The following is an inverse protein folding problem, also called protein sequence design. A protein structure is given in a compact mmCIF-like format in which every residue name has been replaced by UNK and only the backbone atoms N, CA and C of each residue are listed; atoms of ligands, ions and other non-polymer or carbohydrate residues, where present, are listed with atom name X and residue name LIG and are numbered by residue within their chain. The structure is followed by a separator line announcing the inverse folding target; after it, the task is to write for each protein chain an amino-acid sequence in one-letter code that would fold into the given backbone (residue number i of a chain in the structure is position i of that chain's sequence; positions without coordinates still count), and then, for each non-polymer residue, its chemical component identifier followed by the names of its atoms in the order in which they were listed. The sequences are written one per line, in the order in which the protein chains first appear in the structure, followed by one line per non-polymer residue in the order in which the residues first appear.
data_IF_889905181416
#
_entry.id   IF_889905181416
#
_cell.length_a   1.000
_cell.length_b   1.000
_cell.length_c   1.000
_cell.angle_alpha   90.00
_cell.angle_beta   90.00
_cell.angle_gamma   90.00
#
_symmetry.space_group_name_H-M   'P 1'
#
loop_
_entity.id
_entity.type
_entity.pdbx_description
1 polymer ?
#
# COMPACT_ATOMS: atom_id res chain seq x y z
N UNK A 1 46.54 -11.32 -71.39
CA UNK A 1 46.63 -10.90 -70.39
C UNK A 1 45.28 -10.10 -69.38
N UNK A 2 44.22 -11.38 -68.48
CA UNK A 2 42.73 -10.56 -68.52
C UNK A 2 43.08 -10.23 -66.57
N UNK A 3 42.97 -8.78 -66.49
CA UNK A 3 42.59 -8.95 -64.84
C UNK A 3 41.06 -8.71 -64.36
N UNK A 4 41.33 -9.72 -63.11
CA UNK A 4 40.08 -10.10 -62.93
C UNK A 4 40.11 -9.21 -61.59
N UNK A 5 38.86 -7.98 -61.74
CA UNK A 5 39.09 -7.28 -60.53
C UNK A 5 37.93 -7.71 -59.66
N UNK A 6 38.30 -8.58 -58.29
CA UNK A 6 37.31 -8.64 -57.00
C UNK A 6 36.97 -7.78 -56.35
N UNK A 7 35.22 -7.75 -56.64
CA UNK A 7 34.49 -6.95 -56.04
C UNK A 7 34.55 -7.55 -54.99
N UNK A 8 34.55 -6.84 -53.12
CA UNK A 8 34.66 -7.57 -52.12
C UNK A 8 33.35 -6.97 -51.51
N UNK A 9 32.42 -7.10 -51.64
CA UNK A 9 31.35 -6.54 -50.99
C UNK A 9 31.25 -7.11 -49.28
N UNK A 10 31.43 -5.39 -48.46
CA UNK A 10 31.08 -5.72 -47.38
C UNK A 10 29.95 -5.62 -47.23
N UNK A 11 29.21 -6.42 -46.11
CA UNK A 11 27.93 -6.30 -45.93
C UNK A 11 27.80 -5.81 -44.51
N UNK A 12 27.51 -4.22 -43.90
CA UNK A 12 27.52 -4.13 -42.89
C UNK A 12 25.96 -4.52 -42.27
N UNK A 13 26.61 -5.39 -41.54
CA UNK A 13 25.15 -5.56 -40.81
C UNK A 13 25.30 -4.77 -39.37
N UNK A 14 24.33 -3.61 -39.49
CA UNK A 14 24.03 -2.50 -38.71
C UNK A 14 23.21 -3.52 -37.53
N UNK A 15 23.58 -4.09 -36.58
CA UNK A 15 23.11 -4.65 -35.24
C UNK A 15 22.58 -3.69 -34.51
N UNK A 16 21.26 -3.37 -34.40
CA UNK A 16 20.26 -2.46 -33.83
C UNK A 16 20.42 -3.38 -32.02
N UNK A 17 21.14 -3.17 -31.62
CA UNK A 17 20.95 -3.14 -29.93
C UNK A 17 19.91 -2.34 -29.38
N UNK A 18 18.69 -3.16 -29.90
CA UNK A 18 17.83 -3.07 -28.84
C UNK A 18 17.99 -3.10 -27.40
N UNK A 19 18.67 -1.83 -27.04
CA UNK A 19 18.73 -1.54 -25.29
C UNK A 19 17.31 -1.88 -25.10
N UNK A 20 17.15 -2.98 -24.49
CA UNK A 20 15.89 -3.45 -23.90
C UNK A 20 16.16 -2.53 -22.12
N UNK A 21 15.18 -1.33 -22.26
CA UNK A 21 14.75 -0.96 -21.34
C UNK A 21 14.69 -1.74 -20.08
N UNK A 22 15.57 -2.50 -19.26
CA UNK A 22 15.26 -3.76 -18.25
C UNK A 22 14.48 -2.70 -17.01
N UNK A 23 13.06 -3.21 -17.51
CA UNK A 23 12.28 -2.72 -17.01
C UNK A 23 12.10 -3.57 -15.78
N UNK A 24 12.58 -3.03 -14.67
CA UNK A 24 12.33 -3.93 -13.40
C UNK A 24 11.08 -3.92 -12.82
N UNK A 25 10.70 -5.18 -12.14
CA UNK A 25 9.75 -5.64 -11.80
C UNK A 25 9.16 -4.23 -10.61
N UNK A 26 8.15 -3.64 -10.68
CA UNK A 26 8.01 -2.84 -9.49
C UNK A 26 8.11 -3.42 -7.62
N UNK A 27 8.76 -3.16 -6.77
CA UNK A 27 8.70 -3.50 -5.47
C UNK A 27 8.25 -2.64 -4.84
N UNK A 28 7.29 -3.13 -3.82
CA UNK A 28 6.29 -1.81 -3.29
C UNK A 28 6.54 -2.66 -1.72
N UNK A 29 6.41 -1.65 -0.84
CA UNK A 29 5.98 -2.32 0.67
C UNK A 29 5.03 -1.23 0.97
N UNK A 30 3.97 -1.59 1.43
CA UNK A 30 2.94 -1.21 2.43
C UNK A 30 2.99 -1.21 4.10
N UNK A 31 3.39 -0.15 4.20
CA UNK A 31 3.37 0.36 5.85
C UNK A 31 1.96 0.87 6.47
N UNK A 32 1.42 0.26 7.28
CA UNK A 32 0.23 0.52 7.80
C UNK A 32 0.25 0.13 9.29
N UNK A 33 -0.76 0.62 9.99
CA UNK A 33 -1.47 0.34 11.25
C UNK A 33 -1.82 -0.85 11.95
N UNK A 34 -2.92 -1.38 11.12
CA UNK A 34 -3.45 -2.15 11.11
C UNK A 34 -4.02 -3.55 10.22
N UNK A 35 -4.01 -4.84 10.67
CA UNK A 35 -4.83 -6.00 9.95
C UNK A 35 -6.24 -5.37 9.23
N UNK A 36 -6.09 -4.80 8.07
CA UNK A 36 -7.42 -4.51 7.17
C UNK A 36 -7.27 -3.34 6.59
N UNK A 37 -5.85 -2.60 7.03
CA UNK A 37 -5.94 -0.93 6.45
C UNK A 37 -5.24 -0.83 4.81
N UNK A 38 -4.90 -2.65 4.43
CA UNK A 38 -4.36 -2.88 2.87
C UNK A 38 -5.61 -2.83 2.47
N UNK A 39 -6.71 -2.71 2.84
CA UNK A 39 -8.11 -2.30 2.08
C UNK A 39 -7.62 -1.21 0.89
N UNK A 40 -7.72 0.37 1.65
CA UNK A 40 -7.08 1.25 0.92
C UNK A 40 -6.23 1.38 -0.50
N UNK A 41 -5.47 -0.04 -0.57
CA UNK A 41 -4.32 0.11 -1.83
C UNK A 41 -5.11 -1.13 -2.51
N UNK A 42 -6.10 -1.84 -2.37
CA UNK A 42 -5.79 -3.08 -2.72
C UNK A 42 -6.15 -3.61 -4.38
N UNK A 43 -7.55 -2.55 -5.03
CA UNK A 43 -7.07 -2.83 -6.41
C UNK A 43 -5.92 -2.50 -6.62
N UNK A 44 -4.96 -1.42 -6.53
CA UNK A 44 -3.23 -0.94 -6.98
C UNK A 44 -2.58 -2.33 -6.32
N UNK A 45 -2.67 -2.95 -5.34
CA UNK A 45 -1.84 -4.15 -4.89
C UNK A 45 -2.38 -5.43 -5.67
N UNK A 46 -3.04 -5.65 -6.58
CA UNK A 46 -3.51 -6.68 -7.08
C UNK A 46 -3.23 -6.03 -8.74
N UNK A 47 -3.05 -5.15 -9.33
CA UNK A 47 -2.95 -4.64 -10.68
C UNK A 47 -1.04 -5.22 -10.46
N UNK A 48 -0.28 -4.61 -9.29
CA UNK A 48 1.05 -4.80 -8.84
C UNK A 48 1.08 -6.51 -9.52
N UNK A 49 0.97 -6.69 -8.62
CA UNK A 49 0.83 -8.28 -8.23
C UNK A 49 0.60 -9.19 -9.64
N UNK A 50 -0.74 -9.10 -10.07
CA UNK A 50 -1.23 -10.18 -10.96
C UNK A 50 -1.20 -9.42 -12.61
N UNK A 51 -0.90 -8.04 -12.56
CA UNK A 51 -0.90 -7.86 -13.55
C UNK A 51 0.62 -7.06 -14.38
N UNK A 52 1.37 -6.95 -13.75
CA UNK A 52 2.23 -6.17 -13.56
C UNK A 52 3.73 -7.45 -13.19
N UNK A 53 3.24 -8.14 -12.48
CA UNK A 53 3.95 -9.40 -12.28
C UNK A 53 5.50 -8.78 -10.97
N UNK A 54 4.62 -7.64 -10.14
CA UNK A 54 5.87 -6.49 -9.09
C UNK A 54 5.52 -7.93 -7.97
N UNK A 55 5.93 -7.22 -6.92
CA UNK A 55 6.23 -7.94 -5.44
C UNK A 55 5.64 -6.62 -4.24
N UNK A 56 4.70 -7.25 -3.38
CA UNK A 56 4.72 -6.46 -2.77
C UNK A 56 4.37 -7.04 -1.71
N UNK A 57 5.26 -6.06 -0.69
CA UNK A 57 5.08 -6.56 0.77
C UNK A 57 4.80 -5.76 1.75
N UNK A 58 3.85 -6.15 2.93
CA UNK A 58 3.30 -5.59 3.94
C UNK A 58 3.91 -5.64 5.27
N UNK A 59 4.02 -4.14 6.09
CA UNK A 59 4.51 -4.37 7.49
C UNK A 59 3.59 -3.41 7.84
N UNK A 60 2.96 -4.27 9.36
CA UNK A 60 2.03 -4.02 10.18
C UNK A 60 1.88 -3.64 11.26
N UNK A 61 2.08 -2.49 11.91
CA UNK A 61 2.66 -1.96 13.00
C UNK A 61 1.88 -2.60 14.12
N UNK A 62 0.52 -2.87 14.16
CA UNK A 62 0.06 -3.26 15.60
C UNK A 62 -0.65 -4.38 15.12
N UNK A 63 -1.26 -5.21 16.25
CA UNK A 63 -2.21 -6.35 15.94
C UNK A 63 -3.69 -6.27 15.79
N UNK A 64 -4.15 -5.10 15.84
CA UNK A 64 -5.19 -4.54 15.81
C UNK A 64 -6.30 -5.19 17.31
N UNK A 65 -5.59 -5.18 18.22
CA UNK A 65 -6.86 -6.27 19.60
C UNK A 65 -7.71 -5.11 20.09
N UNK A 66 -7.56 -3.74 19.70
CA UNK A 66 -8.63 -2.21 20.15
C UNK A 66 -9.72 -2.94 19.48
N UNK A 67 -9.85 -3.34 18.18
CA UNK A 67 -10.80 -3.85 17.15
C UNK A 67 -11.90 -4.73 18.14
N UNK A 68 -11.86 -5.50 18.95
CA UNK A 68 -12.61 -6.39 19.83
C UNK A 68 -14.43 -5.99 19.52
N UNK A 69 -14.38 -4.74 19.49
CA UNK A 69 -15.71 -4.03 20.01
C UNK A 69 -16.70 -4.34 18.15
N UNK A 70 -15.92 -4.50 17.35
CA UNK A 70 -16.59 -4.21 16.19
C UNK A 70 -16.43 -5.86 15.41
N UNK A 71 -16.44 -6.77 17.03
CA UNK A 71 -16.08 -8.20 16.41
C UNK A 71 -17.54 -9.30 16.52
N UNK A 72 -18.35 -8.51 16.30
CA UNK A 72 -19.68 -9.33 16.91
C UNK A 72 -20.23 -10.19 15.69
N UNK A 73 -20.12 -9.95 14.67
CA UNK A 73 -20.32 -10.94 13.48
C UNK A 73 -19.37 -12.13 13.19
N UNK A 74 -18.42 -11.86 13.59
CA UNK A 74 -17.28 -12.71 13.67
C UNK A 74 -17.40 -13.52 15.12
N UNK A 75 -17.99 -13.49 16.74
CA UNK A 75 -18.47 -14.21 17.45
C UNK A 75 -18.73 -15.52 16.88
N UNK A 76 -20.10 -16.10 16.21
CA UNK A 76 -20.61 -17.26 15.58
C UNK A 76 -19.39 -18.19 15.22
N UNK A 77 -18.86 -17.67 14.20
CA UNK A 77 -17.85 -17.75 13.37
C UNK A 77 -16.49 -18.61 13.75
N UNK A 78 -16.04 -17.95 15.11
CA UNK A 78 -14.97 -18.68 15.73
C UNK A 78 -15.31 -19.55 16.94
N UNK A 79 -16.37 -19.24 16.98
CA UNK A 79 -17.48 -19.92 18.79
C UNK A 79 -16.49 -19.03 19.86
N UNK A 80 -16.03 -17.76 19.83
CA UNK A 80 -15.29 -17.08 20.77
C UNK A 80 -16.18 -15.75 20.89
N UNK A 81 -16.22 -15.44 22.29
CA UNK A 81 -16.96 -14.25 22.51
C UNK A 81 -15.89 -13.17 22.82
N UNK A 82 -15.42 -12.89 21.14
CA UNK A 82 -14.56 -11.57 20.66
C UNK A 82 -14.82 -10.23 21.10
N UNK A 83 -16.43 -9.71 21.69
CA UNK A 83 -16.16 -8.61 21.80
C UNK A 83 -16.61 -8.43 23.72
N UNK A 84 -16.20 -9.29 24.45
CA UNK A 84 -15.51 -8.87 25.34
C UNK A 84 -14.10 -8.56 25.51
N UNK A 85 -14.05 -7.47 26.16
CA UNK A 85 -12.36 -6.78 25.91
C UNK A 85 -11.00 -7.67 26.46
N UNK A 86 -11.14 -8.47 27.64
CA UNK A 86 -10.26 -9.51 27.94
C UNK A 86 -9.87 -10.47 27.03
N UNK A 87 -11.29 -11.20 26.43
CA UNK A 87 -11.52 -11.92 25.53
C UNK A 87 -10.56 -11.05 24.15
N UNK A 88 -11.33 -10.42 23.62
CA UNK A 88 -11.16 -9.92 22.15
C UNK A 88 -9.68 -9.84 22.23
N UNK A 89 -8.90 -9.09 23.30
CA UNK A 89 -7.35 -9.27 23.24
C UNK A 89 -6.80 -9.81 23.18
N UNK A 90 -7.08 -10.93 23.60
CA UNK A 90 -5.61 -12.07 24.02
C UNK A 90 -6.07 -12.70 22.39
N UNK A 91 -7.48 -13.29 22.01
CA UNK A 91 -7.75 -13.69 21.18
C UNK A 91 -7.68 -12.66 19.46
N UNK A 92 -7.72 -12.07 19.46
CA UNK A 92 -7.86 -10.84 17.81
C UNK A 92 -6.43 -10.75 17.40
N UNK A 93 -5.34 -10.73 18.17
CA UNK A 93 -4.13 -10.62 17.44
C UNK A 93 -3.66 -11.88 16.58
N UNK A 94 -4.16 -12.82 16.86
CA UNK A 94 -3.52 -14.11 15.95
C UNK A 94 -5.00 -14.37 15.33
N UNK A 95 -6.43 -14.31 15.49
CA UNK A 95 -7.06 -14.44 14.13
C UNK A 95 -6.75 -13.06 13.32
N UNK A 96 -6.87 -11.82 13.39
CA UNK A 96 -6.52 -10.28 12.61
C UNK A 96 -5.48 -11.00 11.76
N UNK A 97 -4.55 -11.57 12.20
CA UNK A 97 -3.05 -12.21 11.21
C UNK A 97 -3.49 -12.58 10.22
N UNK A 98 -4.44 -14.10 10.83
CA UNK A 98 -4.81 -15.22 9.86
C UNK A 98 -5.60 -14.39 8.82
N UNK A 99 -6.55 -13.68 8.92
CA UNK A 99 -7.31 -12.81 8.02
C UNK A 99 -6.62 -11.89 7.35
N UNK A 100 -5.64 -11.50 7.77
CA UNK A 100 -5.01 -10.45 7.15
C UNK A 100 -3.83 -11.17 5.62
N UNK A 101 -3.53 -12.65 6.47
CA UNK A 101 -2.81 -13.63 5.13
C UNK A 101 -3.63 -13.43 4.10
N UNK A 102 -5.31 -14.58 4.33
CA UNK A 102 -6.07 -14.78 3.76
C UNK A 102 -6.72 -13.78 2.83
N UNK A 103 -6.59 -12.49 2.97
CA UNK A 103 -7.07 -11.14 2.33
C UNK A 103 -5.95 -11.07 1.66
N UNK A 104 -4.20 -10.88 2.14
CA UNK A 104 -3.16 -10.69 0.66
C UNK A 104 -3.30 -11.87 0.51
N UNK A 105 -3.33 -12.58 0.21
CA UNK A 105 -3.05 -14.03 -0.72
C UNK A 105 -4.11 -13.73 -2.22
N UNK A 106 -5.41 -12.78 -1.41
CA UNK A 106 -6.28 -12.64 -2.90
C UNK A 106 -5.51 -11.55 -3.76
N UNK A 107 -4.61 -10.82 -3.37
CA UNK A 107 -4.23 -9.46 -3.33
C UNK A 107 -2.83 -10.07 -4.14
N UNK A 108 -2.39 -11.06 -3.83
CA UNK A 108 -0.88 -11.96 -3.72
C UNK A 108 0.33 -11.05 -3.33
N UNK A 109 0.01 -10.29 -2.21
CA UNK A 109 1.15 -10.09 -1.08
C UNK A 109 1.94 -10.71 -0.85
N UNK A 110 3.09 -10.94 -1.10
CA UNK A 110 4.51 -12.37 -0.67
C UNK A 110 5.17 -12.04 0.60
N UNK A 111 5.10 -10.71 1.22
CA UNK A 111 5.60 -11.16 2.65
C UNK A 111 4.94 -10.23 3.80
N UNK A 112 4.91 -11.09 5.13
CA UNK A 112 4.24 -10.18 5.78
C UNK A 112 5.21 -9.74 7.23
N UNK A 113 5.49 -8.27 7.42
CA UNK A 113 6.09 -8.07 8.81
C UNK A 113 5.50 -7.67 9.84
N UNK A 114 5.15 -8.31 10.77
CA UNK A 114 4.49 -7.72 12.14
C UNK A 114 5.53 -7.44 12.77
N UNK A 115 5.05 -6.45 13.48
CA UNK A 115 5.64 -5.37 15.01
C UNK A 115 5.54 -5.64 15.62
N UNK A 116 3.85 -6.24 16.15
CA UNK A 116 3.16 -6.24 17.80
C UNK A 116 3.13 -5.13 18.56
N UNK A 117 3.00 -4.14 17.95
CA UNK A 117 2.92 -2.97 18.64
C UNK A 117 1.72 -3.09 19.20
N UNK A 118 1.15 -2.36 20.62
CA UNK A 118 0.31 -2.36 21.34
C UNK A 118 -0.97 -1.63 20.36
N UNK A 119 -2.43 -1.98 19.82
CA UNK A 119 -3.16 -0.85 19.72
C UNK A 119 -4.36 -1.05 20.83
N UNK A 120 -4.09 0.39 21.54
CA UNK A 120 -4.75 1.02 22.91
C UNK A 120 -5.79 1.08 22.82
N UNK A 121 -6.98 2.15 21.85
CA UNK A 121 -8.03 2.36 21.70
C UNK A 121 -7.93 3.42 20.46
N UNK A 122 -8.54 3.68 19.89
CA UNK A 122 -9.08 4.42 19.23
C UNK A 122 -9.08 5.99 19.48
N UNK A 123 -7.89 6.88 18.96
CA UNK A 123 -7.52 8.15 19.42
C UNK A 123 -7.09 9.22 17.53
N UNK A 124 -7.42 10.45 17.70
CA UNK A 124 -6.71 11.22 16.65
C UNK A 124 -5.36 11.77 17.12
N UNK A 125 -5.08 11.17 18.52
CA UNK A 125 -3.65 12.04 19.03
C UNK A 125 -2.22 11.06 19.01
N UNK A 126 -1.62 11.43 17.63
CA UNK A 126 -0.43 11.08 16.78
C UNK A 126 0.61 10.92 18.09
N UNK A 127 0.48 11.91 19.08
CA UNK A 127 2.03 11.99 19.93
C UNK A 127 1.56 11.23 21.08
N UNK A 128 0.51 11.41 21.51
CA UNK A 128 0.25 10.05 22.59
C UNK A 128 1.00 8.75 21.96
N UNK A 129 0.27 7.97 20.97
CA UNK A 129 1.13 6.97 20.16
C UNK A 129 2.34 6.79 20.02
N UNK A 130 3.19 7.80 19.73
CA UNK A 130 4.21 7.64 19.09
C UNK A 130 5.31 8.08 20.54
N UNK A 131 4.97 8.21 21.38
CA UNK A 131 5.49 8.71 22.94
C UNK A 131 5.46 7.72 24.05
N UNK A 132 3.87 7.31 24.07
CA UNK A 132 3.70 6.51 25.63
C UNK A 132 3.05 5.00 24.33
N UNK A 133 2.59 4.50 23.11
CA UNK A 133 2.26 3.71 23.49
C UNK A 133 3.04 2.20 22.48
N UNK A 134 3.86 3.38 21.34
CA UNK A 134 4.88 2.55 20.54
C UNK A 134 5.84 2.56 20.92
N UNK A 135 7.18 1.16 20.80
CA UNK A 135 8.13 1.17 21.01
C UNK A 135 8.94 1.94 19.75
N UNK A 136 8.96 3.24 19.26
CA UNK A 136 9.29 4.48 18.18
C UNK A 136 10.84 3.77 17.46
N UNK A 137 11.75 3.83 18.60
CA UNK A 137 13.15 3.07 18.62
C UNK A 137 12.76 1.98 17.59
N UNK A 138 12.50 0.63 18.35
CA UNK A 138 12.19 -0.52 18.01
C UNK A 138 11.66 -0.50 16.47
N UNK A 139 10.37 0.22 16.27
CA UNK A 139 9.94 -0.02 14.98
C UNK A 139 10.32 0.76 13.71
N UNK A 140 11.21 2.04 14.11
CA UNK A 140 12.17 2.75 13.17
C UNK A 140 13.20 1.43 12.72
N UNK A 141 14.31 0.99 13.50
CA UNK A 141 15.26 -0.38 13.54
C UNK A 141 14.24 -1.12 12.42
N UNK A 142 13.66 -1.43 13.13
CA UNK A 142 12.96 -2.73 12.17
C UNK A 142 12.55 -2.60 10.51
N UNK A 143 12.00 -1.18 10.40
CA UNK A 143 11.19 -0.52 9.22
C UNK A 143 12.51 -0.23 8.29
N UNK A 144 13.69 0.78 8.74
CA UNK A 144 15.04 0.39 7.93
C UNK A 144 15.64 -0.59 7.70
N UNK A 145 15.56 -1.62 8.90
CA UNK A 145 16.03 -3.07 8.21
C UNK A 145 15.25 -3.67 7.10
N UNK A 146 13.88 -3.79 6.87
CA UNK A 146 13.16 -4.02 5.83
C UNK A 146 13.44 -3.11 4.56
N UNK A 147 13.38 -1.54 4.69
CA UNK A 147 14.04 -1.46 3.22
C UNK A 147 15.03 -1.25 2.68
N UNK A 148 15.87 -1.27 3.18
CA UNK A 148 16.85 -1.84 3.25
C UNK A 148 17.57 -2.90 2.19
N UNK A 149 17.33 -3.61 2.96
CA UNK A 149 17.02 -5.15 2.33
C UNK A 149 16.00 -5.51 1.09
N UNK A 150 14.57 -4.61 1.18
CA UNK A 150 13.99 -5.05 0.70
C UNK A 150 13.73 -4.33 -0.95
N UNK A 151 14.40 -3.18 -1.16
CA UNK A 151 15.30 -2.34 -2.27
C UNK A 151 13.63 -1.87 -3.08
N UNK A 152 13.10 -1.35 -2.34
CA UNK A 152 11.32 -1.10 -2.61
C UNK A 152 11.64 0.35 -3.75
N UNK A 153 10.85 0.32 -4.81
CA UNK A 153 10.94 1.60 -5.38
C UNK A 153 9.64 2.40 -4.73
N UNK A 154 9.03 1.78 -4.35
CA UNK A 154 7.56 2.70 -3.68
C UNK A 154 7.69 2.03 -2.33
N UNK A 155 6.79 2.97 -1.35
CA UNK A 155 6.01 2.88 -0.28
C UNK A 155 4.71 3.37 -0.09
N UNK A 156 3.52 2.64 0.22
CA UNK A 156 2.36 2.86 0.26
C UNK A 156 1.57 2.92 2.13
N UNK A 157 1.29 4.49 2.14
CA UNK A 157 1.11 4.58 3.65
C UNK A 157 -0.60 5.12 3.28
N UNK A 158 -1.19 5.05 4.40
CA UNK A 158 -2.38 5.57 4.19
C UNK A 158 -2.49 7.58 4.40
N UNK A 159 -3.33 8.09 3.82
CA UNK A 159 -3.04 9.50 3.93
C UNK A 159 -3.35 9.96 5.17
N UNK A 160 -2.42 10.57 6.39
CA UNK A 160 -2.61 11.07 7.61
C UNK A 160 -2.98 11.92 7.76
N UNK A 161 -4.31 12.49 7.32
CA UNK A 161 -5.05 13.66 7.69
C UNK A 161 -5.55 13.49 8.86
N UNK A 162 -6.03 15.43 9.77
CA UNK A 162 -6.16 15.43 11.02
C UNK A 162 -7.00 14.54 11.46
N UNK A 163 -8.12 13.86 10.97
CA UNK A 163 -9.38 13.11 11.66
C UNK A 163 -9.13 11.54 11.43
N UNK A 164 -7.68 11.57 10.67
CA UNK A 164 -7.32 10.42 10.75
C UNK A 164 -7.21 9.39 12.30
N UNK A 165 -6.90 7.97 12.53
CA UNK A 165 -7.08 7.53 13.16
C UNK A 165 -5.16 7.85 14.18
N UNK A 166 -5.32 7.73 14.69
CA UNK A 166 -3.57 8.10 15.78
C UNK A 166 -2.45 6.92 15.09
N UNK A 167 -3.04 6.12 14.68
CA UNK A 167 -2.20 4.92 14.66
C UNK A 167 -1.94 4.78 13.14
N UNK A 168 -2.95 5.15 12.38
CA UNK A 168 -2.68 5.30 11.08
C UNK A 168 -1.39 6.75 10.62
N UNK A 169 -1.84 7.60 11.46
CA UNK A 169 -1.09 8.93 11.63
C UNK A 169 0.86 8.07 11.67
N UNK A 170 0.31 7.83 12.99
CA UNK A 170 1.95 7.05 13.28
C UNK A 170 2.87 6.24 12.15
N UNK A 171 1.81 5.25 11.90
CA UNK A 171 2.83 4.26 10.85
C UNK A 171 2.93 5.58 9.28
N UNK A 172 2.08 6.32 9.03
CA UNK A 172 3.06 6.83 7.79
C UNK A 172 4.20 8.18 8.47
N UNK A 173 4.55 8.26 9.77
CA UNK A 173 4.85 9.02 10.30
C UNK A 173 6.30 9.11 10.34
N UNK A 174 6.36 7.24 10.59
CA UNK A 174 7.30 6.40 10.83
C UNK A 174 8.07 6.08 9.66
N UNK A 175 7.06 5.64 8.53
CA UNK A 175 7.79 5.52 7.77
C UNK A 175 8.87 6.76 6.74
N UNK A 176 7.84 7.68 6.89
CA UNK A 176 8.67 9.11 6.30
C UNK A 176 9.88 9.31 7.05
N UNK A 177 10.06 9.19 8.19
CA UNK A 177 10.63 9.45 9.21
C UNK A 177 12.43 7.87 8.63
N UNK A 178 11.93 7.13 8.75
CA UNK A 178 12.82 6.35 8.57
C UNK A 178 13.45 6.30 6.97
N UNK A 179 12.92 6.44 6.32
CA UNK A 179 13.12 6.95 4.45
C UNK A 179 14.13 8.23 4.55
N UNK A 180 13.60 9.22 5.10
CA UNK A 180 14.30 10.49 5.10
C UNK A 180 15.74 10.03 5.82
N UNK A 181 16.27 8.83 6.38
CA UNK A 181 17.45 9.23 7.66
C UNK A 181 17.79 7.68 6.61
N UNK A 182 17.60 7.35 5.30
CA UNK A 182 18.09 6.27 4.96
C UNK A 182 20.06 6.46 3.94
N UNK A 183 20.57 6.26 3.75
CA UNK A 183 21.94 6.90 3.52
C UNK A 183 22.05 6.55 1.88
N UNK A 184 21.27 5.34 1.35
CA UNK A 184 21.08 4.65 0.53
C UNK A 184 19.74 4.98 -0.44
N UNK A 185 19.22 4.34 -2.02
CA UNK A 185 18.14 4.75 -2.55
C UNK A 185 16.64 4.69 -1.91
N UNK A 186 16.48 6.31 -2.05
CA UNK A 186 15.14 5.83 -1.51
C UNK A 186 13.98 6.01 -2.16
N UNK A 187 13.01 4.69 -1.84
CA UNK A 187 11.53 4.12 -2.41
C UNK A 187 10.90 5.62 -2.26
N UNK A 188 9.91 5.74 -3.22
CA UNK A 188 9.11 7.02 -3.27
C UNK A 188 7.88 6.79 -2.13
N UNK A 189 7.89 7.53 -1.52
CA UNK A 189 6.07 7.63 -0.70
C UNK A 189 5.30 7.67 -0.83
N UNK A 190 3.96 7.19 -0.88
CA UNK A 190 2.86 7.78 -1.27
C UNK A 190 1.92 7.71 -0.13
N UNK A 191 0.69 8.34 0.25
CA UNK A 191 -0.62 8.64 0.92
C UNK A 191 -1.01 8.29 0.41
N UNK A 192 -2.08 7.89 0.48
CA UNK A 192 -3.50 7.20 -0.04
C UNK A 192 -4.49 7.20 0.90
N UNK A 193 -5.67 7.41 0.18
CA UNK A 193 -7.38 7.79 1.12
C UNK A 193 -8.36 6.83 -0.25
N UNK A 194 -9.11 6.55 -0.08
CA UNK A 194 -10.16 5.92 -0.61
C UNK A 194 -11.33 6.97 -1.23
N UNK A 195 -12.38 7.13 -2.00
CA UNK A 195 -13.13 7.77 -2.24
C UNK A 195 -14.17 7.54 -3.06
N UNK A 196 -15.78 7.90 -3.19
CA UNK A 196 -16.82 7.41 -3.98
C UNK A 196 -16.78 8.45 -5.36
N UNK A 197 -17.27 7.89 -5.74
CA UNK A 197 -18.08 8.69 -6.84
C UNK A 197 -18.61 9.86 -7.15
N UNK A 198 -19.30 9.65 -6.02
CA UNK A 198 -20.70 11.02 -5.40
C UNK A 198 -19.60 11.72 -4.53
N UNK A 199 -18.24 11.62 -3.51
CA UNK A 199 -17.92 11.93 -2.91
C UNK A 199 -17.82 13.89 -2.85
N UNK A 200 -18.25 14.57 -2.37
CA UNK A 200 -18.56 16.11 -2.92
C UNK A 200 -17.30 16.94 -2.70
N UNK A 201 -16.88 16.13 -1.45
CA UNK A 201 -15.57 16.79 -0.67
C UNK A 201 -14.41 16.12 -1.02
N UNK A 202 -13.18 17.12 -1.61
CA UNK A 202 -11.81 16.70 -2.09
C UNK A 202 -11.41 16.44 -0.29
N UNK A 203 -10.53 15.54 -0.58
CA UNK A 203 -9.22 15.63 0.67
C UNK A 203 -8.68 16.25 0.43
N UNK A 204 -8.22 17.73 1.24
CA UNK A 204 -7.34 19.00 0.81
C UNK A 204 -6.53 18.62 2.10
N UNK A 205 -4.92 18.10 1.69
CA UNK A 205 -4.06 17.99 2.90
C UNK A 205 -3.01 18.41 2.23
N UNK A 206 -2.50 19.31 3.57
CA UNK A 206 -1.13 20.15 3.80
C UNK A 206 -0.24 19.49 4.19
N UNK A 207 -0.53 18.82 4.90
CA UNK A 207 0.57 17.92 6.04
C UNK A 207 0.04 18.05 7.79
N UNK A 208 0.63 17.46 8.47
CA UNK A 208 0.35 17.62 9.84
C UNK A 208 1.57 18.75 10.46
N UNK A 209 0.84 19.84 11.44
CA UNK A 209 1.80 20.63 11.83
C UNK A 209 3.02 20.81 12.57
N UNK A 210 3.20 19.44 13.29
CA UNK A 210 4.00 19.28 13.78
C UNK A 210 5.48 18.18 13.43
N UNK A 211 4.68 17.65 12.39
CA UNK A 211 5.55 16.41 11.40
C UNK A 211 5.84 16.95 9.84
N UNK A 212 7.01 18.09 9.49
CA UNK A 212 7.14 18.56 8.69
C UNK A 212 7.35 17.24 7.33
N UNK A 213 7.92 16.10 7.35
CA UNK A 213 8.08 15.11 6.58
C UNK A 213 6.33 15.22 5.62
N UNK A 214 5.75 14.94 6.26
CA UNK A 214 4.21 14.87 5.73
C UNK A 214 3.60 16.03 4.90
N UNK A 215 4.51 16.60 4.40
CA UNK A 215 4.19 18.22 4.19
C UNK A 215 3.95 17.93 2.09
N UNK A 216 2.72 18.48 1.67
CA UNK A 216 2.35 18.35 0.34
C UNK A 216 2.21 19.73 -0.08
N UNK A 217 2.89 19.67 -1.11
CA UNK A 217 2.59 21.29 -1.46
C UNK A 217 0.93 21.38 -2.50
N UNK A 218 1.28 19.74 -3.41
CA UNK A 218 0.05 19.48 -4.36
C UNK A 218 -0.50 18.78 -3.73
N UNK A 219 -1.99 19.51 -3.18
CA UNK A 219 -2.96 19.29 -2.53
C UNK A 219 -3.86 18.23 -2.75
N UNK A 220 -4.31 18.16 -4.57
CA UNK A 220 -4.58 17.05 -5.84
C UNK A 220 -3.97 15.76 -5.10
N UNK A 221 -4.59 14.56 -5.24
CA UNK A 221 -4.14 13.28 -5.39
C UNK A 221 -2.97 13.56 -6.79
N UNK A 222 -1.68 12.72 -6.98
CA UNK A 222 -1.05 12.52 -7.72
C UNK A 222 -1.77 12.14 -9.16
N UNK A 223 -2.23 11.02 -8.87
CA UNK A 223 -3.00 9.48 -9.35
C UNK A 223 -3.98 8.86 -8.57
N UNK A 224 -4.81 8.41 -9.17
CA UNK A 224 -6.37 8.04 -8.86
C UNK A 224 -6.33 6.53 -9.63
N UNK A 225 -7.23 5.40 -9.15
CA UNK A 225 -6.93 3.93 -9.69
C UNK A 225 -8.87 4.21 -9.63
N UNK A 226 -9.34 3.93 -10.78
CA UNK A 226 -10.89 3.48 -10.64
C UNK A 226 -10.74 1.83 -10.29
N UNK A 227 -11.67 1.58 -9.36
CA UNK A 227 -12.23 0.40 -8.49
C UNK A 227 -12.97 -0.09 -9.77
N UNK A 228 -14.28 0.49 -10.94
CA UNK A 228 -14.89 0.18 -11.47
C UNK A 228 -14.20 -0.01 -12.92
N UNK A 229 -12.82 0.16 -13.37
CA UNK A 229 -12.45 -0.12 -14.64
C UNK A 229 -13.02 -2.01 -14.58
N UNK A 230 -13.46 -2.36 -16.04
CA UNK A 230 -13.58 -3.36 -16.01
C UNK A 230 -13.19 -3.79 -17.02
N UNK A 231 -13.12 -5.75 -16.87
CA UNK A 231 -12.46 -6.53 -17.27
C UNK A 231 -12.87 -7.94 -17.51
N UNK A 232 -12.21 -8.82 -18.07
CA UNK A 232 -12.38 -10.50 -17.92
C UNK A 232 -13.90 -10.48 -18.92
N UNK A 233 -14.67 -12.00 -18.37
CA UNK A 233 -16.16 -12.45 -18.97
C UNK A 233 -16.54 -10.98 -19.44
N UNK A 234 -16.72 -10.85 -20.63
CA UNK A 234 -17.97 -9.99 -21.30
C UNK A 234 -17.58 -8.37 -20.84
N UNK A 235 -15.98 -8.27 -20.13
CA UNK A 235 -16.34 -6.91 -19.15
C UNK A 235 -16.99 -6.23 -18.18
N UNK A 236 -18.13 -7.84 -17.88
CA UNK A 236 -18.79 -7.37 -15.90
C UNK A 236 -17.63 -7.17 -15.05
N UNK A 237 -16.43 -8.18 -14.73
CA UNK A 237 -15.94 -8.24 -13.78
C UNK A 237 -15.13 -6.63 -13.53
N UNK A 238 -15.01 -6.41 -12.38
CA UNK A 238 -14.23 -4.57 -12.13
C UNK A 238 -13.24 -5.35 -11.03
N UNK A 239 -12.61 -4.44 -10.61
CA UNK A 239 -11.66 -4.18 -9.32
C UNK A 239 -12.16 -4.40 -7.94
N UNK A 240 -13.53 -3.52 -8.22
CA UNK A 240 -14.39 -3.55 -6.94
C UNK A 240 -14.54 -5.20 -6.53
N UNK A 241 -15.34 -5.92 -7.02
CA UNK A 241 -14.91 -7.24 -6.85
C UNK A 241 -13.42 -8.03 -5.92
N UNK A 242 -12.57 -7.62 -6.60
CA UNK A 242 -11.54 -8.55 -5.82
C UNK A 242 -11.95 -7.48 -4.65
N UNK A 243 -11.47 -6.50 -4.27
CA UNK A 243 -11.51 -5.38 -3.39
C UNK A 243 -12.78 -6.54 -2.42
N UNK A 244 -13.57 -6.63 -2.81
CA UNK A 244 -14.70 -6.76 -1.43
C UNK A 244 -14.58 -8.53 -1.40
N UNK A 245 -13.62 -9.07 -1.88
CA UNK A 245 -13.15 -10.60 -1.55
C UNK A 245 -12.12 -10.35 -0.50
N UNK A 246 -11.01 -9.33 -0.60
CA UNK A 246 -10.19 -8.64 0.42
C UNK A 246 -11.14 -8.67 1.80
N UNK A 247 -11.96 -7.38 1.78
CA UNK A 247 -12.64 -6.88 2.81
C UNK A 247 -13.19 -8.01 3.59
N UNK A 248 -14.18 -9.19 2.66
CA UNK A 248 -14.80 -10.07 2.91
C UNK A 248 -14.00 -10.96 4.29
N UNK A 249 -12.71 -10.99 3.67
CA UNK A 249 -11.77 -11.69 4.65
C UNK A 249 -11.57 -11.18 6.13
N UNK A 250 -11.57 -9.86 6.09
CA UNK A 250 -11.52 -9.93 7.29
C UNK A 250 -12.49 -9.95 8.58
N UNK A 251 -12.96 -11.04 8.84
CA UNK A 251 -14.85 -11.49 9.69
C UNK A 251 -14.70 -10.80 10.64
N UNK A 252 -13.11 -10.58 11.73
CA UNK A 252 -13.26 -9.99 12.88
C UNK A 252 -13.48 -8.49 12.85
N UNK A 253 -13.52 -7.72 11.96
CA UNK A 253 -13.71 -6.69 12.06
C UNK A 253 -15.22 -5.84 11.10
N UNK A 254 -16.01 -6.09 11.99
CA UNK A 254 -17.43 -5.70 11.44
C UNK A 254 -17.83 -4.57 11.04
N UNK A 255 -16.65 -3.11 11.57
CA UNK A 255 -16.44 -2.00 10.92
C UNK A 255 -15.97 -2.27 9.47
N UNK A 256 -15.54 -3.10 9.19
CA UNK A 256 -14.84 -3.20 7.92
C UNK A 256 -15.24 -3.60 6.73
N UNK A 257 -16.70 -4.32 7.15
CA UNK A 257 -17.62 -5.09 6.04
C UNK A 257 -18.88 -4.40 5.82
N UNK A 258 -18.79 -2.85 6.77
CA UNK A 258 -19.44 -1.93 6.06
C UNK A 258 -18.50 -0.93 4.77
N UNK A 259 -17.38 -1.25 4.67
CA UNK A 259 -16.97 -0.83 3.53
C UNK A 259 -16.87 -1.69 1.97
N UNK A 260 -17.94 -2.54 1.94
CA UNK A 260 -17.99 -3.69 0.96
C UNK A 260 -19.08 -2.62 -0.03
N UNK A 261 -18.42 -2.49 -0.82
CA UNK A 261 -18.97 -1.82 -2.33
C UNK A 261 -18.90 -0.60 -2.40
N UNK A 262 -18.21 -0.16 -1.56
CA UNK A 262 -17.59 1.40 -1.11
C UNK A 262 -16.52 1.38 -1.47
N UNK A 263 -15.80 3.61 -1.70
CA UNK A 263 -14.61 3.51 -1.99
C UNK A 263 -15.15 2.74 -3.89
N UNK A 264 -14.95 4.07 -5.00
CA UNK A 264 -14.60 3.94 -6.27
C UNK A 264 -13.40 3.90 -6.86
N UNK A 265 -12.88 4.85 -6.10
CA UNK A 265 -11.30 5.27 -6.59
C UNK A 265 -10.22 5.06 -5.04
N UNK A 266 -8.82 4.81 -5.65
CA UNK A 266 -7.96 4.65 -4.94
C UNK A 266 -7.10 6.05 -4.89
N UNK A 267 -6.82 7.06 -4.47
CA UNK A 267 -6.31 8.48 -4.87
C UNK A 267 -5.00 7.89 -3.99
N UNK A 268 -4.01 8.33 -4.28
CA UNK A 268 -2.48 8.64 -3.71
C UNK A 268 -2.20 10.25 -4.36
N UNK A 269 -1.17 10.49 -3.15
CA UNK A 269 -0.72 11.75 -2.88
C UNK A 269 0.81 11.58 -2.60
N UNK A 270 1.71 12.82 -3.19
CA UNK A 270 2.75 12.82 -3.51
C UNK A 270 3.27 13.53 -2.48
N UNK A 271 4.49 13.16 -1.10
CA UNK A 271 4.67 13.93 -0.06
C UNK A 271 6.33 14.75 -1.17
N UNK A 272 6.85 15.99 -0.21
CA UNK A 272 7.06 16.88 -0.81
C UNK A 272 9.14 16.31 -0.56
N UNK A 273 9.10 15.13 0.27
CA UNK A 273 10.21 15.07 0.89
C UNK A 273 10.75 13.63 -0.28
N UNK A 274 9.91 13.02 -1.43
CA UNK A 274 10.31 12.52 -1.99
C UNK A 274 11.05 13.21 -3.52
N UNK A 275 11.70 14.49 -3.28
CA UNK A 275 11.73 15.68 -4.19
C UNK A 275 11.02 15.33 -5.55
N UNK A 276 11.68 15.77 -6.97
CA UNK A 276 11.52 15.95 -7.83
C UNK A 276 11.01 14.63 -9.06
N UNK A 277 12.48 13.89 -8.86
CA UNK A 277 12.73 12.85 -9.22
C UNK A 277 11.69 11.62 -9.09
N UNK A 278 11.35 11.83 -8.06
CA UNK A 278 10.16 10.39 -7.63
C UNK A 278 8.46 10.47 -8.87
N UNK A 279 8.33 12.10 -8.35
CA UNK A 279 7.21 11.74 -9.82
C UNK A 279 7.36 11.14 -11.37
N UNK A 280 8.33 11.27 -11.82
CA UNK A 280 8.45 10.86 -12.81
C UNK A 280 8.30 9.36 -13.05
N UNK A 281 8.88 8.55 -11.79
CA UNK A 281 8.89 7.43 -11.22
C UNK A 281 7.43 6.74 -11.15
N UNK A 282 6.41 7.49 -10.26
CA UNK A 282 5.33 7.68 -9.85
C UNK A 282 4.47 7.36 -11.35
N UNK A 283 4.59 8.55 -12.21
CA UNK A 283 3.73 8.30 -13.44
C UNK A 283 4.22 7.31 -14.19
N UNK A 284 5.56 6.60 -14.55
CA UNK A 284 6.21 5.72 -15.26
C UNK A 284 5.25 3.98 -14.49
N UNK A 285 5.04 4.35 -13.35
CA UNK A 285 4.13 2.98 -12.59
C UNK A 285 2.76 2.84 -12.71
N UNK A 286 1.99 4.24 -13.03
CA UNK A 286 0.48 4.11 -12.46
C UNK A 286 0.23 4.01 -14.60
N UNK A 287 1.31 4.91 -15.23
CA UNK A 287 0.95 4.79 -16.76
C UNK A 287 0.62 3.18 -16.85
N UNK A 288 1.87 2.18 -16.52
CA UNK A 288 1.33 1.07 -16.15
C UNK A 288 0.25 0.28 -15.70
N UNK A 289 0.11 0.37 -14.86
CA UNK A 289 -1.34 -0.04 -14.28
C UNK A 289 -2.47 0.30 -14.69
N UNK A 290 -2.69 1.53 -15.20
CA UNK A 290 -3.86 1.99 -16.34
C UNK A 290 -4.03 1.24 -17.37
N UNK A 291 -2.85 0.73 -18.31
CA UNK A 291 -2.86 0.24 -19.10
C UNK A 291 -2.75 -1.14 -19.49
N UNK A 292 -2.24 -1.86 -17.96
CA UNK A 292 -2.80 -3.12 -18.00
C UNK A 292 -4.43 -3.88 -17.59
N UNK A 293 -4.68 -4.81 -18.03
CA UNK A 293 -5.75 -4.91 -17.76
C UNK A 293 -5.74 -6.54 -17.68
N UNK A 294 -6.68 -7.16 -17.02
CA UNK A 294 -6.52 -9.09 -16.93
C UNK A 294 -7.17 -9.30 -18.03
N UNK A 295 -6.58 -10.15 -19.43
CA UNK A 295 -7.72 -10.12 -20.34
C UNK A 295 -8.40 -11.30 -20.29
#
# INVERSE_FOLDING_TARGET
MKNKILFTLFFLFSIYLNAQINDSLPQVLIVTAHPDDESGFAATVYKITHELHGVVDLAVITNGEAGYKYSLLAEPYYNIKLTDEATGRKYLPTIRKKELMAAGNILGISNYYFFDQQDNHYTLDVDTVLKVVWNVPLVKKRLHDIIENGKYDFIFCLLPTEETHGHHKGATILALQTVSELNSRKPVILGASTSGKNDTTSVLFHGLKNFPLTTITDTSPIISIDRNVSFGFKNQLTYKIIVNWEIAEHKSQGSMQTFMNRGDYENFWYFDMNGNTGRENVKKLFEKLNHSVIK
#
